data_IF_689597136952
#
_entry.id   IF_689597136952
#
_cell.length_a   1.000
_cell.length_b   1.000
_cell.length_c   1.000
_cell.angle_alpha   90.00
_cell.angle_beta   90.00
_cell.angle_gamma   90.00
#
_symmetry.space_group_name_H-M   'P 1'
#
loop_
_entity.id
_entity.type
_entity.pdbx_description
1 polymer ?
#
# COMPACT_ATOMS: atom_id res chain seq x y z
N UNK A 1 -5.11 11.61 2.59
CA UNK A 1 -4.62 11.46 4.29
C UNK A 1 -5.48 11.62 4.72
N UNK A 2 -6.49 11.29 5.62
CA UNK A 2 -7.12 11.59 6.62
C UNK A 2 -7.48 11.53 7.98
N UNK A 3 -6.35 10.77 8.30
CA UNK A 3 -5.62 10.42 9.36
C UNK A 3 -6.72 9.49 10.48
N UNK A 4 -7.29 8.77 9.40
CA UNK A 4 -7.87 7.50 9.99
C UNK A 4 -7.37 6.21 9.77
N UNK A 5 -6.85 5.65 10.78
CA UNK A 5 -6.58 4.10 10.30
C UNK A 5 -7.82 3.17 10.49
N UNK A 6 -7.49 2.37 9.30
CA UNK A 6 -9.25 1.53 8.90
C UNK A 6 -8.46 0.02 9.27
N UNK A 7 -7.30 -0.54 9.15
CA UNK A 7 -6.87 -1.93 9.85
C UNK A 7 -5.40 -1.27 9.54
N UNK A 8 -5.03 -2.61 9.79
CA UNK A 8 -3.52 -2.71 9.87
C UNK A 8 -3.04 -4.09 8.93
N UNK A 9 -1.72 -4.22 8.23
CA UNK A 9 -0.96 -5.33 7.66
C UNK A 9 0.37 -5.72 8.09
N UNK A 10 0.63 -6.83 7.15
CA UNK A 10 1.94 -6.93 7.96
C UNK A 10 2.93 -7.23 6.24
N UNK A 11 4.08 -6.00 6.46
CA UNK A 11 5.25 -6.48 5.05
C UNK A 11 5.29 -7.72 4.93
N UNK A 12 4.91 -8.24 3.52
CA UNK A 12 5.43 -9.41 3.59
C UNK A 12 6.93 -9.96 2.78
N UNK A 13 7.30 -8.81 1.98
CA UNK A 13 8.62 -8.80 1.69
C UNK A 13 8.63 -7.27 0.98
N UNK A 14 10.36 -6.76 1.26
CA UNK A 14 10.82 -5.65 0.64
C UNK A 14 11.42 -5.93 -0.54
N UNK A 15 11.77 -5.22 -1.70
CA UNK A 15 12.79 -5.57 -2.60
C UNK A 15 13.51 -4.52 -3.22
N UNK A 16 14.90 -4.27 -3.04
CA UNK A 16 15.47 -3.19 -3.63
C UNK A 16 15.57 -3.05 -5.56
N UNK A 17 15.30 -2.58 -6.07
CA UNK A 17 15.36 -2.43 -7.37
C UNK A 17 16.19 -1.30 -7.69
N UNK A 18 17.00 -1.34 -8.78
CA UNK A 18 18.11 0.07 -9.43
C UNK A 18 17.69 1.18 -9.16
N UNK A 19 16.38 1.45 -9.15
CA UNK A 19 15.84 3.25 -9.07
C UNK A 19 14.75 2.96 -8.25
N UNK A 20 14.22 2.32 -7.78
CA UNK A 20 13.16 1.72 -6.86
C UNK A 20 13.24 0.62 -5.98
N UNK A 21 11.94 0.81 -4.94
CA UNK A 21 11.59 -0.05 -3.90
C UNK A 21 10.04 -0.56 -4.28
N UNK A 22 10.19 -2.06 -4.09
CA UNK A 22 8.63 -3.03 -3.66
C UNK A 22 8.61 -3.09 -2.54
N UNK A 23 7.58 -2.85 -2.09
CA UNK A 23 6.95 -3.52 -0.78
C UNK A 23 5.57 -4.14 -1.16
N UNK A 24 5.82 -5.14 -0.64
CA UNK A 24 4.98 -6.18 -0.78
C UNK A 24 4.20 -6.55 1.08
N UNK A 25 2.46 -6.58 0.71
CA UNK A 25 1.88 -6.46 1.91
C UNK A 25 0.78 -7.51 1.56
N UNK A 26 0.36 -8.13 2.71
CA UNK A 26 -0.28 -9.11 2.82
C UNK A 26 -2.12 -8.77 2.57
N UNK A 27 -2.43 -9.05 1.97
CA UNK A 27 -4.00 -8.77 1.31
C UNK A 27 -5.35 -9.42 1.89
N UNK A 28 -5.25 -9.43 3.94
CA UNK A 28 -6.35 -10.11 4.56
C UNK A 28 -7.32 -9.36 5.18
N UNK A 29 -7.78 -8.38 3.95
CA UNK A 29 -9.08 -7.76 4.91
C UNK A 29 -10.28 -8.05 4.70
N UNK A 30 -10.60 -8.94 4.15
CA UNK A 30 -11.76 -9.53 4.16
C UNK A 30 -12.67 -8.45 3.01
N UNK A 31 -13.45 -7.93 3.92
CA UNK A 31 -15.18 -6.72 3.07
C UNK A 31 -13.80 -5.43 2.90
N UNK A 32 -12.35 -5.32 3.14
CA UNK A 32 -12.03 -4.19 2.71
C UNK A 32 -10.89 -4.50 1.45
N UNK A 33 -11.35 -5.99 0.83
CA UNK A 33 -10.21 -6.10 0.02
C UNK A 33 -10.39 -5.29 -1.15
N UNK A 34 -12.02 -4.94 -1.52
CA UNK A 34 -12.47 -4.38 -2.61
C UNK A 34 -11.88 -3.12 -3.02
N UNK A 35 -11.08 -2.51 -1.67
CA UNK A 35 -10.33 -1.48 -1.99
C UNK A 35 -9.30 -1.49 -2.12
N UNK A 36 -8.85 -2.41 -2.62
CA UNK A 36 -7.75 -3.07 -3.17
C UNK A 36 -7.60 -2.85 -4.38
N UNK A 37 -6.83 -1.72 -5.43
CA UNK A 37 -6.86 -1.83 -6.79
C UNK A 37 -5.99 -1.77 -7.76
N UNK A 38 -5.55 -2.06 -8.53
CA UNK A 38 -4.21 -1.72 -9.19
C UNK A 38 -4.46 -0.27 -9.94
N UNK A 39 -3.82 0.51 -9.55
CA UNK A 39 -3.65 1.99 -9.81
C UNK A 39 -4.31 3.06 -9.33
N UNK A 40 -5.02 2.14 -7.78
CA UNK A 40 -5.72 2.94 -6.59
C UNK A 40 -4.96 3.46 -5.69
N UNK A 41 -5.29 4.70 -5.13
CA UNK A 41 -4.42 5.19 -3.74
C UNK A 41 -4.76 3.90 -2.81
N UNK A 42 -3.54 3.99 -2.00
CA UNK A 42 -3.82 3.83 -0.42
C UNK A 42 -2.70 4.17 0.95
N UNK A 43 -3.45 4.68 1.72
CA UNK A 43 -2.44 5.53 2.30
C UNK A 43 -1.84 4.46 3.69
N UNK A 44 -0.43 4.22 3.94
CA UNK A 44 0.22 3.57 4.66
C UNK A 44 1.21 3.76 5.66
N UNK A 45 0.77 3.68 6.47
CA UNK A 45 1.55 4.47 8.04
C UNK A 45 1.40 6.39 7.87
N UNK A 46 0.44 6.85 6.95
CA UNK A 46 0.05 8.10 6.69
C UNK A 46 0.78 8.41 5.34
N UNK A 47 1.34 7.55 4.43
CA UNK A 47 1.85 7.83 3.55
C UNK A 47 1.26 7.23 2.09
N UNK A 48 0.14 8.60 1.53
CA UNK A 48 -0.42 8.27 0.35
C UNK A 48 0.58 7.43 -0.78
N UNK A 49 0.10 6.49 -1.11
CA UNK A 49 0.68 5.86 -2.35
C UNK A 49 0.07 4.80 -3.07
N UNK A 50 0.65 4.88 -4.29
CA UNK A 50 -0.28 3.78 -5.70
C UNK A 50 0.23 2.39 -5.67
N UNK A 51 -1.13 1.57 -5.80
CA UNK A 51 -0.80 0.40 -5.70
C UNK A 51 -0.35 -0.02 -7.05
N UNK A 52 0.85 -0.55 -7.22
CA UNK A 52 0.97 -0.99 -8.33
C UNK A 52 0.26 -2.14 -9.23
N UNK A 53 0.47 -2.92 -8.46
CA UNK A 53 0.08 -4.71 -8.43
C UNK A 53 -1.15 -5.48 -7.80
N UNK A 54 -1.68 -5.57 -7.59
CA UNK A 54 -2.92 -7.21 -6.71
C UNK A 54 -2.68 -8.22 -7.05
N UNK A 55 -2.54 -9.09 -5.92
CA UNK A 55 -2.21 -11.00 -5.94
C UNK A 55 -3.64 -10.92 -5.50
N UNK A 56 -3.60 -12.27 -5.33
CA UNK A 56 -4.52 -13.10 -4.54
C UNK A 56 -4.49 -12.88 -2.92
N UNK A 57 -3.82 -13.16 -2.59
CA UNK A 57 -2.37 -12.81 -1.09
C UNK A 57 -2.40 -11.37 -1.25
N UNK A 58 -1.58 -10.81 -1.71
CA UNK A 58 -0.88 -10.16 -1.34
C UNK A 58 -1.19 -8.41 -2.19
N UNK A 59 -0.72 -7.61 -2.04
CA UNK A 59 -0.63 -5.98 -3.27
C UNK A 59 0.35 -5.75 -2.93
N UNK A 60 0.91 -5.17 -3.80
CA UNK A 60 2.61 -4.52 -4.19
C UNK A 60 2.27 -3.36 -4.31
N UNK A 61 3.28 -2.13 -3.57
CA UNK A 61 3.67 -0.80 -3.87
C UNK A 61 4.91 -0.60 -4.30
N UNK A 62 5.29 0.18 -5.91
CA UNK A 62 6.69 0.29 -6.13
C UNK A 62 7.01 2.12 -5.73
N UNK A 63 7.99 1.92 -4.48
CA UNK A 63 8.07 3.40 -4.29
C UNK A 63 9.49 4.11 -5.09
N UNK A 64 9.80 5.14 -5.72
CA UNK A 64 10.75 5.68 -6.29
C UNK A 64 11.94 5.84 -5.02
N UNK A 65 13.62 6.13 -5.16
CA UNK A 65 14.15 6.28 -4.19
C UNK A 65 13.79 7.70 -3.72
N UNK A 66 13.42 8.99 -4.41
CA UNK A 66 13.06 9.88 -3.49
C UNK A 66 12.19 9.90 -2.45
N UNK A 67 11.29 9.00 -3.13
CA UNK A 67 10.26 8.46 -1.97
C UNK A 67 10.54 7.85 -0.66
N UNK A 68 11.44 7.32 -1.32
CA UNK A 68 11.92 6.13 -0.23
C UNK A 68 12.80 6.53 0.78
N UNK A 69 13.71 7.75 0.31
CA UNK A 69 14.66 8.59 1.26
C UNK A 69 13.62 9.57 1.87
N UNK A 70 12.66 10.34 1.61
CA UNK A 70 12.18 11.04 2.44
C UNK A 70 11.13 11.04 2.93
N UNK A 71 10.61 9.64 3.19
CA UNK A 71 9.83 9.28 4.02
C UNK A 71 9.63 8.21 4.88
N UNK A 72 9.23 8.19 6.09
CA UNK A 72 9.64 6.64 7.31
C UNK A 72 9.58 5.09 6.19
N UNK A 73 9.30 5.38 4.80
CA UNK A 73 9.13 3.69 4.47
C UNK A 73 10.54 2.89 4.78
N UNK A 74 11.67 4.11 4.58
CA UNK A 74 12.73 3.42 4.62
C UNK A 74 13.35 2.68 5.76
N UNK A 75 12.09 2.62 6.80
CA UNK A 75 12.28 2.55 8.29
C UNK A 75 11.95 0.98 8.28
N UNK A 76 10.98 0.43 7.21
CA UNK A 76 10.03 -0.60 7.33
C UNK A 76 11.23 -1.98 7.32
N UNK A 77 10.41 -2.77 8.01
CA UNK A 77 11.26 -4.31 7.51
C UNK A 77 10.26 -5.19 7.32
N UNK A 78 10.65 -6.69 6.79
CA UNK A 78 9.69 -7.62 6.79
C UNK A 78 9.33 -7.73 7.91
N UNK A 79 8.22 -8.47 7.71
CA UNK A 79 7.18 -8.54 9.22
C UNK A 79 6.55 -7.76 9.93
N UNK A 80 7.00 -6.48 9.30
CA UNK A 80 6.40 -5.08 10.51
C UNK A 80 5.26 -4.94 10.08
N UNK A 81 4.31 -4.55 11.01
CA UNK A 81 3.06 -3.95 11.06
C UNK A 81 3.03 -2.77 10.50
N UNK A 82 1.64 -2.48 9.73
CA UNK A 82 1.70 -0.90 8.82
C UNK A 82 0.28 -0.52 8.84
N UNK A 83 0.18 0.54 9.43
CA UNK A 83 -1.52 1.04 9.54
C UNK A 83 -1.98 1.63 8.13
N UNK A 84 -3.53 1.24 7.96
CA UNK A 84 -3.89 1.21 6.38
C UNK A 84 -5.10 2.25 6.26
N UNK A 85 -4.84 3.08 5.70
CA UNK A 85 -6.28 3.68 5.26
C UNK A 85 -6.14 3.43 4.28
N UNK A 86 -7.59 2.78 3.59
CA UNK A 86 -8.29 3.23 2.41
C UNK A 86 -8.89 4.60 1.81
N UNK A 87 -8.55 4.20 0.31
CA UNK A 87 -9.04 5.02 -0.55
C UNK A 87 -11.09 4.94 -0.69
N UNK A 88 -11.75 5.11 -0.29
CA UNK A 88 -13.37 5.19 -0.88
C UNK A 88 -13.46 4.99 -2.16
N UNK A 89 -12.92 6.71 -2.15
CA UNK A 89 -13.57 7.21 -3.24
C UNK A 89 -12.37 6.50 -4.86
N UNK A 90 -11.71 6.00 -4.80
CA UNK A 90 -10.85 5.21 -5.63
C UNK A 90 -11.89 3.98 -6.23
N UNK A 91 -12.52 3.39 -5.29
CA UNK A 91 -13.20 2.36 -5.40
C UNK A 91 -14.51 2.51 -6.31
N UNK A 92 -15.44 3.73 -6.16
CA UNK A 92 -16.19 4.58 -6.69
C UNK A 92 -16.27 4.50 -7.94
N UNK A 93 -14.87 5.23 -8.16
CA UNK A 93 -14.38 6.07 -9.27
C UNK A 93 -14.55 4.48 -10.46
N UNK A 94 -13.60 3.52 -9.83
CA UNK A 94 -13.10 2.64 -10.73
C UNK A 94 -14.14 1.47 -10.74
N UNK A 95 -15.16 1.22 -10.33
CA UNK A 95 -16.51 0.64 -10.68
C UNK A 95 -17.79 1.32 -11.40
N UNK A 96 -17.71 3.03 -11.40
CA UNK A 96 -18.58 3.44 -12.65
C UNK A 96 -18.14 3.67 -14.04
N UNK A 97 -16.95 3.33 -14.35
CA UNK A 97 -16.52 2.93 -15.50
C UNK A 97 -16.85 1.90 -16.33
#
# INVERSE_FOLDING_TARGET
VYGHVDTTTTVSEILELQNSWEYHFEKKFNKNNKFIVEKGSISINGISLTIAKVEKNNFMISVIDHTFNHTNLKFLNKSDQVNIEFDYLARFIFNNE
#
